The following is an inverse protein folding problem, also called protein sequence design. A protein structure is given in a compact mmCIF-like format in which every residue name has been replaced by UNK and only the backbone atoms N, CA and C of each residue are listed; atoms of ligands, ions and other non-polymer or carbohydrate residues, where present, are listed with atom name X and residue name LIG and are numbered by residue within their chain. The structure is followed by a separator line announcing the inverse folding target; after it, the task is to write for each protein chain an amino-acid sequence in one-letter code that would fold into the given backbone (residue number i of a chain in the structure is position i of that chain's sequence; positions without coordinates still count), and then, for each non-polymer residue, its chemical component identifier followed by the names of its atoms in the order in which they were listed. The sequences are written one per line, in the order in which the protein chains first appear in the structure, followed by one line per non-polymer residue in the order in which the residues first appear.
data_IF_522422263842
#
_entry.id   IF_522422263842
#
_cell.length_a   1.000
_cell.length_b   1.000
_cell.length_c   1.000
_cell.angle_alpha   90.00
_cell.angle_beta   90.00
_cell.angle_gamma   90.00
#
_symmetry.space_group_name_H-M   'P 1'
#
loop_
_entity.id
_entity.type
_entity.pdbx_description
1 polymer ?
#
# COMPACT_ATOMS: atom_id res chain seq x y z
N UNK A 1 18.12 -3.59 7.60
CA UNK A 1 19.91 -3.38 8.71
C UNK A 1 19.74 -2.15 8.94
N UNK A 2 20.12 -2.66 10.73
CA UNK A 2 20.05 -1.30 11.19
C UNK A 2 21.40 -1.58 11.18
N UNK A 3 22.30 0.20 11.82
CA UNK A 3 23.76 0.02 12.08
C UNK A 3 24.16 0.85 13.25
N UNK A 4 24.26 0.80 14.35
CA UNK A 4 24.96 1.56 14.99
C UNK A 4 26.22 1.42 15.30
N UNK A 5 26.86 2.98 15.37
CA UNK A 5 28.23 3.40 15.29
C UNK A 5 28.88 3.78 16.94
N UNK A 6 29.03 3.57 17.69
CA UNK A 6 29.12 3.03 19.30
C UNK A 6 30.65 3.63 19.18
N UNK A 7 30.82 4.58 20.98
CA UNK A 7 32.07 4.94 21.60
C UNK A 7 31.60 5.24 22.85
N UNK A 8 32.70 4.99 23.71
CA UNK A 8 32.51 5.28 25.22
C UNK A 8 32.89 6.70 25.28
N UNK A 9 32.29 7.20 26.44
CA UNK A 9 32.72 8.69 26.82
C UNK A 9 34.29 8.66 26.95
N UNK A 10 34.79 9.98 26.08
CA UNK A 10 36.27 9.73 26.18
C UNK A 10 36.80 9.27 25.29
N UNK A 11 36.44 8.44 24.38
CA UNK A 11 37.26 7.57 24.03
C UNK A 11 37.21 8.17 22.03
N UNK A 12 38.11 7.84 21.25
CA UNK A 12 38.12 8.34 19.72
C UNK A 12 37.80 6.76 19.27
N UNK A 13 37.72 5.54 19.76
CA UNK A 13 37.44 4.42 19.30
C UNK A 13 36.12 4.51 19.04
N UNK A 14 35.50 4.36 17.65
CA UNK A 14 34.47 4.33 17.25
C UNK A 14 34.08 2.69 17.10
N UNK A 15 33.00 1.99 17.77
CA UNK A 15 32.31 0.19 17.22
C UNK A 15 31.31 0.39 16.66
N UNK A 16 31.28 -0.67 15.23
CA UNK A 16 30.27 -0.41 14.82
C UNK A 16 30.00 -1.77 15.04
N UNK A 17 28.24 -2.05 15.33
CA UNK A 17 27.50 -2.77 15.60
C UNK A 17 26.24 -2.76 14.75
N UNK A 18 25.92 -4.22 14.35
CA UNK A 18 24.80 -4.24 12.93
C UNK A 18 24.21 -5.42 13.26
N UNK A 19 22.72 -4.97 13.10
CA UNK A 19 21.42 -5.64 13.62
C UNK A 19 20.76 -5.89 12.27
N UNK A 20 20.11 -7.19 12.09
CA UNK A 20 19.77 -8.12 13.33
C UNK A 20 21.37 -8.47 13.64
N UNK A 21 21.73 -8.95 15.13
CA UNK A 21 23.32 -9.48 15.21
C UNK A 21 22.94 -10.73 16.53
N UNK A 22 23.75 -11.41 15.97
CA UNK A 22 24.25 -12.61 17.14
C UNK A 22 24.79 -12.24 18.51
N UNK A 23 24.35 -12.94 19.72
CA UNK A 23 25.02 -12.96 20.75
C UNK A 23 26.31 -12.48 21.25
N UNK A 24 26.72 -13.24 19.94
CA UNK A 24 28.23 -13.46 19.74
C UNK A 24 29.01 -11.73 19.40
N UNK A 25 28.02 -11.10 18.15
CA UNK A 25 28.58 -9.74 18.15
C UNK A 25 28.38 -8.67 18.76
N UNK A 26 27.54 -8.99 19.47
CA UNK A 26 26.92 -7.79 20.54
C UNK A 26 27.97 -7.99 21.88
N UNK A 27 28.54 -9.33 22.27
CA UNK A 27 29.45 -9.44 23.63
C UNK A 27 31.22 -8.55 22.60
N UNK A 28 31.22 -9.08 21.42
CA UNK A 28 32.44 -9.11 21.10
C UNK A 28 32.50 -7.24 21.07
N UNK A 29 31.36 -6.64 20.18
CA UNK A 29 31.39 -5.05 20.34
C UNK A 29 31.58 -4.12 21.74
N UNK A 30 30.91 -4.94 23.19
CA UNK A 30 30.83 -4.56 24.33
C UNK A 30 32.28 -4.56 25.04
N UNK A 31 33.31 -6.12 24.15
CA UNK A 31 34.35 -5.91 24.78
C UNK A 31 35.28 -4.58 24.17
N UNK A 32 35.28 -4.81 22.81
CA UNK A 32 36.23 -3.43 22.54
C UNK A 32 35.84 -2.02 22.85
N UNK A 33 34.96 -1.91 23.11
CA UNK A 33 33.78 -1.08 23.78
C UNK A 33 35.01 -0.80 25.19
N UNK A 34 34.62 -1.93 25.90
CA UNK A 34 35.48 -1.81 27.41
C UNK A 34 37.18 -2.10 27.54
N UNK A 35 37.60 -2.20 26.35
CA UNK A 35 38.61 -2.11 26.08
C UNK A 35 39.55 -0.80 25.48
N UNK A 36 38.07 0.02 25.21
CA UNK A 36 38.91 1.51 25.25
C UNK A 36 38.55 3.07 25.72
N UNK A 37 37.76 2.58 26.95
CA UNK A 37 37.88 3.61 27.50
C UNK A 37 37.50 2.80 29.02
N UNK A 38 37.82 4.06 30.18
CA UNK A 38 37.00 3.02 31.78
C UNK A 38 36.07 3.38 31.83
N UNK A 39 35.44 4.02 31.29
CA UNK A 39 34.31 4.84 31.33
C UNK A 39 33.02 3.82 30.52
N UNK A 40 31.76 3.79 31.75
CA UNK A 40 30.85 2.70 31.47
C UNK A 40 29.78 3.43 30.08
N UNK A 41 29.59 4.42 30.07
CA UNK A 41 28.75 4.96 29.08
C UNK A 41 29.14 5.18 28.06
N UNK A 42 28.54 4.28 27.18
CA UNK A 42 28.19 4.41 26.16
C UNK A 42 27.56 5.80 25.12
N UNK A 43 28.53 5.83 24.20
CA UNK A 43 26.91 7.42 23.18
C UNK A 43 27.13 6.26 22.14
N UNK A 44 25.46 6.50 21.40
CA UNK A 44 25.75 6.53 20.06
C UNK A 44 26.27 7.56 18.79
N UNK A 45 27.03 7.16 17.86
CA UNK A 45 27.94 8.60 17.51
C UNK A 45 26.98 8.68 15.78
N UNK A 46 26.62 7.85 15.29
CA UNK A 46 25.87 7.43 14.07
C UNK A 46 24.97 6.14 14.20
N UNK A 47 23.83 6.65 13.75
CA UNK A 47 22.77 5.49 13.30
C UNK A 47 22.78 5.32 11.77
N UNK A 48 22.81 4.47 11.62
CA UNK A 48 21.99 4.01 10.10
C UNK A 48 21.08 3.01 9.59
N UNK A 49 20.64 3.37 8.95
CA UNK A 49 18.91 2.45 8.80
C UNK A 49 18.56 2.48 7.43
N UNK A 50 18.16 1.06 6.79
CA UNK A 50 17.53 0.87 5.59
C UNK A 50 16.02 2.10 5.67
N UNK A 51 15.97 2.01 6.68
CA UNK A 51 14.25 2.98 6.81
C UNK A 51 15.28 4.38 7.15
N UNK A 52 14.22 5.17 6.38
CA UNK A 52 15.66 6.60 6.72
C UNK A 52 14.93 7.60 7.68
N UNK A 53 13.46 7.20 8.56
CA UNK A 53 13.12 8.20 9.22
C UNK A 53 13.48 7.37 10.53
N UNK A 54 13.76 6.08 10.71
CA UNK A 54 13.85 5.13 11.82
C UNK A 54 14.37 5.66 12.79
N UNK A 55 15.94 6.24 12.36
CA UNK A 55 16.51 6.97 13.50
C UNK A 55 16.28 7.46 13.92
N UNK A 56 15.48 8.67 13.67
CA UNK A 56 14.78 9.90 14.73
C UNK A 56 13.67 9.59 15.84
N UNK A 57 13.37 8.16 15.52
CA UNK A 57 12.53 7.75 16.94
C UNK A 57 13.51 6.99 17.91
N UNK A 58 14.46 6.82 17.60
CA UNK A 58 15.91 6.15 18.62
C UNK A 58 16.59 6.82 19.36
N UNK A 59 15.84 8.24 19.44
CA UNK A 59 17.12 9.14 20.19
C UNK A 59 16.32 8.86 21.39
N UNK A 60 15.81 8.27 22.20
CA UNK A 60 16.08 8.13 23.55
C UNK A 60 16.89 6.61 23.77
N UNK A 61 17.23 5.97 22.85
CA UNK A 61 17.77 4.13 22.72
C UNK A 61 19.26 4.61 23.81
N UNK A 62 19.27 3.62 24.53
CA UNK A 62 20.38 3.22 25.44
C UNK A 62 20.92 2.35 24.94
N UNK A 63 22.57 2.04 24.66
CA UNK A 63 23.06 0.59 24.48
C UNK A 63 23.62 -0.11 25.38
N UNK A 64 23.83 0.56 26.32
CA UNK A 64 24.27 -0.20 27.50
C UNK A 64 22.93 -0.68 28.14
N UNK A 65 21.68 -0.83 27.50
CA UNK A 65 20.29 -1.82 28.22
C UNK A 65 20.41 -2.76 27.02
N UNK A 66 20.94 -3.66 28.08
CA UNK A 66 20.11 -5.25 27.16
C UNK A 66 19.00 -5.26 26.95
N UNK A 67 18.18 -4.92 27.67
CA UNK A 67 16.52 -5.35 27.06
C UNK A 67 16.22 -4.42 26.21
N UNK A 68 16.84 -3.09 25.82
CA UNK A 68 16.45 -2.18 24.77
C UNK A 68 17.60 -2.95 23.40
N UNK A 69 18.71 -3.00 23.57
CA UNK A 69 19.90 -4.17 22.57
C UNK A 69 18.72 -4.79 21.92
N UNK A 70 18.09 -5.90 22.67
CA UNK A 70 17.23 -7.21 22.57
C UNK A 70 16.12 -6.95 21.81
N UNK A 71 15.30 -6.01 21.71
CA UNK A 71 14.08 -5.05 21.29
C UNK A 71 14.61 -4.78 19.68
N UNK A 72 16.00 -3.98 19.95
CA UNK A 72 16.27 -3.28 18.76
C UNK A 72 16.79 -4.73 17.80
N UNK A 73 16.94 -5.86 18.51
CA UNK A 73 17.95 -6.67 17.61
C UNK A 73 15.83 -7.83 16.81
N UNK A 74 15.01 -7.95 17.62
CA UNK A 74 13.62 -8.38 17.48
C UNK A 74 13.16 -6.86 16.01
N UNK A 75 13.36 -5.82 16.25
CA UNK A 75 12.99 -4.73 15.51
C UNK A 75 13.73 -4.90 14.15
N UNK A 76 14.91 -4.77 14.05
CA UNK A 76 15.85 -5.11 12.92
C UNK A 76 15.55 -6.73 12.41
N UNK A 77 15.58 -7.48 13.08
CA UNK A 77 14.55 -8.83 12.92
C UNK A 77 13.65 -8.82 11.62
N UNK A 78 12.94 -8.23 11.95
CA UNK A 78 11.40 -8.49 10.96
C UNK A 78 11.42 -7.01 9.87
N UNK A 79 12.15 -6.19 10.13
CA UNK A 79 12.74 -5.20 9.06
C UNK A 79 13.55 -6.21 8.08
N UNK A 80 14.42 -6.43 8.13
CA UNK A 80 15.08 -7.62 6.98
C UNK A 80 14.56 -8.42 6.49
N UNK A 81 13.58 -9.07 7.26
CA UNK A 81 12.14 -9.58 6.26
C UNK A 81 11.44 -8.87 5.58
N UNK A 82 11.61 -7.42 5.72
CA UNK A 82 10.42 -6.79 4.63
C UNK A 82 10.55 -6.63 3.21
N UNK A 83 9.79 -6.60 2.01
CA UNK A 83 9.83 -5.99 0.75
C UNK A 83 10.69 -4.56 1.18
N UNK A 84 10.80 -3.84 -0.13
CA UNK A 84 11.05 -2.97 -0.51
C UNK A 84 9.47 -1.83 -0.27
N UNK A 85 8.42 -2.37 -0.34
CA UNK A 85 7.00 -1.87 -0.16
C UNK A 85 6.54 -1.97 1.11
N UNK A 86 6.76 -2.84 2.02
CA UNK A 86 6.57 -3.07 2.78
C UNK A 86 7.68 -2.02 3.78
N UNK A 87 8.87 -1.62 3.93
CA UNK A 87 9.70 -0.83 4.11
C UNK A 87 9.08 0.97 3.86
N UNK A 88 8.46 0.94 3.29
CA UNK A 88 8.16 1.96 2.80
C UNK A 88 6.50 2.54 3.67
N UNK A 89 5.98 1.18 3.73
CA UNK A 89 4.94 1.45 4.80
C UNK A 89 4.69 1.54 6.04
N UNK A 90 6.29 0.89 6.46
CA UNK A 90 6.32 0.82 7.51
C UNK A 90 7.45 2.03 7.86
N UNK A 91 7.69 2.59 7.26
CA UNK A 91 8.24 3.90 7.22
C UNK A 91 7.03 5.33 7.65
N UNK A 92 6.35 5.26 6.55
CA UNK A 92 4.86 6.18 6.27
C UNK A 92 4.06 5.79 7.98
N UNK A 93 3.62 4.18 8.43
CA UNK A 93 3.49 3.73 9.26
C UNK A 93 3.79 4.52 10.79
N UNK A 94 4.99 4.65 10.72
CA UNK A 94 5.57 5.12 12.05
C UNK A 94 5.26 6.53 11.81
N UNK A 95 5.55 7.50 10.93
CA UNK A 95 5.34 9.40 10.95
C UNK A 95 3.57 9.12 11.64
N UNK A 96 2.36 8.52 10.82
CA UNK A 96 1.18 8.70 10.89
C UNK A 96 0.70 7.64 12.56
N UNK A 97 1.74 7.66 13.25
CA UNK A 97 1.30 6.76 14.50
C UNK A 97 1.94 7.84 16.11
N UNK A 98 1.84 7.72 16.94
CA UNK A 98 2.10 8.07 18.27
C UNK A 98 3.29 7.02 18.60
N UNK A 99 4.70 7.06 18.16
CA UNK A 99 5.39 6.44 18.89
C UNK A 99 6.23 6.95 19.25
N UNK A 100 6.11 6.20 20.74
CA UNK A 100 6.72 6.40 22.29
C UNK A 100 8.10 5.59 22.56
N UNK A 101 8.18 4.60 22.59
CA UNK A 101 9.85 3.07 22.61
C UNK A 101 9.68 2.41 21.60
N UNK A 102 10.29 1.31 21.67
CA UNK A 102 10.90 0.44 20.87
C UNK A 102 9.53 -0.56 20.64
N UNK A 103 8.88 -0.80 22.17
CA UNK A 103 7.72 -1.40 21.46
C UNK A 103 6.76 -1.10 20.53
N UNK A 104 6.51 -0.08 20.63
CA UNK A 104 5.55 0.84 19.83
C UNK A 104 6.02 0.68 18.20
N UNK A 105 7.51 0.80 18.08
CA UNK A 105 7.95 0.48 16.84
C UNK A 105 8.07 -0.94 16.05
N UNK A 106 7.94 -1.92 17.22
CA UNK A 106 8.11 -3.19 17.07
C UNK A 106 6.44 -3.50 16.17
N UNK A 107 5.55 -3.56 17.31
CA UNK A 107 4.19 -3.50 17.23
C UNK A 107 3.56 -2.81 16.08
N UNK A 108 3.80 -1.56 15.19
CA UNK A 108 3.68 -1.34 13.64
C UNK A 108 4.59 -2.06 12.92
N UNK A 109 5.58 -2.33 12.82
CA UNK A 109 6.72 -3.48 12.16
C UNK A 109 5.94 -5.03 11.95
N UNK A 110 5.61 -5.56 12.91
CA UNK A 110 4.66 -6.60 13.12
C UNK A 110 3.16 -6.79 12.22
N UNK A 111 2.60 -5.25 12.42
CA UNK A 111 0.91 -4.83 11.85
C UNK A 111 1.40 -4.53 10.68
N UNK A 112 2.21 -4.65 9.93
CA UNK A 112 2.64 -3.64 8.69
C UNK A 112 1.43 -3.96 7.46
N UNK A 113 1.01 -4.99 7.65
CA UNK A 113 -0.20 -5.80 6.44
C UNK A 113 -1.02 -4.64 7.15
N UNK A 114 -1.82 -3.96 8.13
CA UNK A 114 -2.45 -3.39 8.06
C UNK A 114 -2.93 -2.16 7.90
N UNK A 115 -1.34 -2.11 7.24
CA UNK A 115 -1.02 -0.67 6.29
C UNK A 115 -1.46 -0.42 5.36
N UNK A 116 -1.63 0.39 4.21
CA UNK A 116 -1.61 0.39 2.47
C UNK A 116 -0.85 1.88 2.16
N UNK A 117 -0.14 1.66 0.91
CA UNK A 117 0.24 2.64 0.54
C UNK A 117 -0.29 2.72 -1.04
N UNK A 118 -0.72 3.96 -0.75
CA UNK A 118 -1.18 4.51 -2.38
C UNK A 118 -0.24 5.43 -2.82
N UNK A 119 0.66 5.10 -3.97
CA UNK A 119 1.68 5.59 -4.44
C UNK A 119 1.17 6.73 -5.05
N UNK A 120 2.30 7.68 -5.33
CA UNK A 120 2.39 8.91 -5.76
C UNK A 120 1.33 9.73 -5.41
N UNK A 121 0.85 9.64 -4.23
CA UNK A 121 0.41 11.13 -3.52
C UNK A 121 1.10 11.02 -2.08
N UNK A 122 1.97 12.67 -2.58
CA UNK A 122 2.52 13.01 -1.38
C UNK A 122 2.23 14.47 -0.90
N UNK A 123 1.07 14.70 -1.28
CA UNK A 123 0.23 16.34 -1.01
C UNK A 123 -1.13 15.96 -0.89
N UNK A 124 -1.97 17.03 -0.29
CA UNK A 124 -2.98 17.20 -0.54
C UNK A 124 -3.58 17.56 -1.62
N UNK A 125 -2.84 17.86 -2.64
CA UNK A 125 -3.72 18.27 -3.59
C UNK A 125 -3.62 17.11 -4.38
N UNK A 126 -2.54 15.98 -4.40
CA UNK A 126 -2.48 14.82 -4.92
C UNK A 126 -3.08 13.47 -3.91
N UNK A 127 -3.80 13.80 -3.00
CA UNK A 127 -4.31 12.79 -2.47
C UNK A 127 -6.18 13.56 -2.48
N UNK A 128 -6.32 14.59 -2.77
CA UNK A 128 -7.77 15.17 -2.97
C UNK A 128 -8.24 14.81 -4.19
N UNK A 129 -7.26 14.73 -5.32
CA UNK A 129 -7.12 13.90 -6.55
C UNK A 129 -7.04 12.22 -6.66
N UNK A 130 -7.25 11.89 -5.83
CA UNK A 130 -6.91 10.53 -5.47
C UNK A 130 -8.68 9.90 -4.54
N UNK A 131 -8.95 11.15 -4.11
CA UNK A 131 -10.60 10.86 -3.32
C UNK A 131 -11.55 11.16 -4.06
N UNK A 132 -11.02 12.61 -4.90
CA UNK A 132 -11.95 12.58 -6.04
C UNK A 132 -12.29 11.03 -6.99
N UNK A 133 -11.13 10.83 -7.47
CA UNK A 133 -11.36 9.68 -8.54
C UNK A 133 -11.68 8.32 -7.96
N UNK A 134 -11.18 8.08 -6.55
CA UNK A 134 -11.56 6.51 -6.18
C UNK A 134 -13.01 6.77 -5.59
N UNK A 135 -13.99 8.14 -6.20
CA UNK A 135 -15.29 7.35 -6.01
C UNK A 135 -16.18 8.46 -5.15
N UNK A 136 -15.52 9.18 -3.86
CA UNK A 136 -16.09 9.55 -3.10
C UNK A 136 -17.16 10.98 -3.75
N UNK A 137 -16.73 11.23 -5.07
CA UNK A 137 -16.99 12.93 -5.91
C UNK A 137 -17.19 12.09 -7.30
N UNK A 138 -16.50 11.19 -7.66
CA UNK A 138 -16.66 10.77 -8.80
C UNK A 138 -18.22 9.85 -9.03
N UNK A 139 -18.84 10.41 -9.98
CA UNK A 139 -19.99 9.32 -9.67
C UNK A 139 -21.64 9.89 -9.04
N UNK A 140 -21.33 10.76 -8.04
CA UNK A 140 -22.14 11.97 -7.29
C UNK A 140 -22.62 12.80 -8.41
N UNK A 141 -24.27 12.55 -8.26
CA UNK A 141 -25.30 13.45 -9.65
C UNK A 141 -24.68 15.09 -9.50
N UNK A 142 -24.43 15.27 -8.30
CA UNK A 142 -23.74 16.68 -7.89
C UNK A 142 -22.77 17.09 -8.42
N UNK A 143 -21.74 16.18 -8.87
CA UNK A 143 -20.47 17.08 -9.35
C UNK A 143 -20.41 16.08 -10.74
N UNK A 144 -21.09 17.32 -11.82
CA UNK A 144 -20.59 16.99 -13.10
C UNK A 144 -19.25 17.24 -13.78
N UNK A 145 -18.48 16.20 -14.69
CA UNK A 145 -17.27 15.97 -15.19
C UNK A 145 -16.69 17.87 -15.26
N UNK A 146 -17.71 18.66 -16.11
CA UNK A 146 -17.37 20.16 -16.50
C UNK A 146 -16.96 20.76 -14.91
N UNK A 147 -17.70 20.15 -13.70
CA UNK A 147 -16.98 21.19 -12.39
C UNK A 147 -15.65 20.49 -11.67
N UNK A 148 -15.01 19.53 -12.60
CA UNK A 148 -13.45 19.01 -12.34
C UNK A 148 -12.93 20.62 -12.36
N UNK A 149 -12.55 21.09 -12.94
CA UNK A 149 -11.25 21.79 -13.00
C UNK A 149 -11.57 23.10 -12.02
N UNK A 150 -12.61 23.07 -11.51
CA UNK A 150 -13.06 24.49 -10.29
C UNK A 150 -13.05 23.17 -9.11
N UNK A 151 -12.85 22.19 -8.82
CA UNK A 151 -12.23 21.76 -7.58
C UNK A 151 -10.95 22.28 -6.54
N UNK A 152 -11.21 22.38 -5.73
CA UNK A 152 -10.03 22.58 -4.75
C UNK A 152 -9.74 21.62 -4.10
N UNK A 153 -8.95 20.76 -4.75
CA UNK A 153 -8.16 19.46 -4.49
C UNK A 153 -7.42 19.50 -3.50
N UNK A 154 -6.90 20.63 -2.96
CA UNK A 154 -5.66 20.59 -2.14
C UNK A 154 -6.61 20.82 -0.91
N UNK A 155 -8.01 21.60 -0.90
CA UNK A 155 -8.62 21.73 0.67
C UNK A 155 -9.71 19.89 0.89
N UNK A 156 -9.73 19.25 -0.57
CA UNK A 156 -10.48 18.15 0.10
C UNK A 156 -9.55 16.83 -0.02
N UNK A 157 -8.09 17.11 -0.23
CA UNK A 157 -7.00 16.11 0.24
C UNK A 157 -6.96 16.65 2.01
N UNK A 158 -6.87 17.57 2.33
CA UNK A 158 -6.56 18.58 3.59
C UNK A 158 -7.70 17.95 4.70
N UNK A 159 -8.45 18.05 4.18
CA UNK A 159 -9.88 17.65 4.96
C UNK A 159 -9.60 16.03 5.33
N UNK A 160 -9.93 15.14 3.97
CA UNK A 160 -9.70 13.80 3.98
C UNK A 160 -8.46 13.38 5.03
N UNK A 161 -7.38 14.05 5.16
CA UNK A 161 -6.17 14.08 5.81
C UNK A 161 -6.38 14.05 7.58
N UNK A 162 -6.83 14.83 7.76
CA UNK A 162 -7.72 15.60 9.18
C UNK A 162 -8.43 14.53 9.44
N UNK A 163 -9.54 13.57 8.61
CA UNK A 163 -10.62 13.12 9.36
C UNK A 163 -10.12 11.43 9.13
N UNK A 164 -8.86 11.10 8.03
CA UNK A 164 -8.46 9.58 7.95
C UNK A 164 -6.86 9.33 9.08
N UNK A 165 -6.21 10.18 9.03
CA UNK A 165 -4.87 10.80 9.34
C UNK A 165 -4.32 9.96 8.29
N UNK A 166 -2.85 9.37 8.78
CA UNK A 166 -1.72 8.80 7.81
C UNK A 166 -0.57 9.61 7.83
N UNK A 167 0.51 9.60 6.66
CA UNK A 167 0.99 10.42 6.50
C UNK A 167 1.48 10.40 5.02
N UNK A 168 2.13 11.09 4.35
CA UNK A 168 3.10 11.42 3.26
C UNK A 168 4.38 11.27 3.44
N UNK A 169 4.79 10.37 2.26
CA UNK A 169 6.01 9.54 2.02
C UNK A 169 6.22 10.20 0.98
N UNK A 170 7.74 9.70 0.49
CA UNK A 170 8.45 9.91 -0.88
C UNK A 170 7.97 8.58 -2.27
N UNK A 171 7.37 7.54 -1.19
CA UNK A 171 6.29 6.69 -2.25
C UNK A 171 5.44 6.63 -2.53
N UNK A 172 4.79 7.59 -1.54
CA UNK A 172 3.32 7.62 -1.67
C UNK A 172 2.39 8.04 0.10
N UNK A 173 1.16 8.54 0.00
CA UNK A 173 0.72 8.22 1.39
C UNK A 173 0.26 6.83 1.95
N UNK A 174 0.64 6.68 3.17
CA UNK A 174 0.60 5.81 3.75
C UNK A 174 -0.59 5.85 5.02
N UNK A 175 -1.78 4.93 5.05
CA UNK A 175 -2.78 4.92 6.16
C UNK A 175 -3.01 3.95 6.61
N UNK A 176 -3.74 3.63 7.61
CA UNK A 176 -4.25 2.17 8.22
C UNK A 176 -5.57 1.73 7.35
N UNK A 177 -5.23 0.75 6.95
CA UNK A 177 -6.84 0.08 6.37
C UNK A 177 -8.21 0.39 6.59
N UNK A 178 -7.93 0.36 8.30
CA UNK A 178 -9.30 0.65 8.96
C UNK A 178 -9.77 1.71 8.72
N UNK A 179 -9.12 2.59 9.04
CA UNK A 179 -9.72 4.10 8.67
C UNK A 179 -9.81 4.80 6.99
N UNK A 180 -9.32 3.57 6.53
CA UNK A 180 -10.15 3.88 4.80
C UNK A 180 -10.77 3.56 4.40
N UNK A 181 -12.16 4.14 4.44
CA UNK A 181 -13.19 3.63 3.83
C UNK A 181 -13.43 3.40 2.43
N UNK A 182 -12.28 3.67 1.65
CA UNK A 182 -12.09 4.12 0.17
C UNK A 182 -11.32 2.09 0.09
N UNK A 183 -10.75 1.80 0.98
CA UNK A 183 -10.03 0.52 0.85
C UNK A 183 -11.04 -0.18 1.13
N UNK A 184 -12.22 0.08 2.31
CA UNK A 184 -12.52 -0.88 2.76
C UNK A 184 -13.78 -1.72 1.48
N UNK A 185 -14.35 -0.79 0.37
CA UNK A 185 -14.75 -1.63 -0.64
C UNK A 185 -13.33 -1.11 -1.57
N UNK A 186 -12.91 -2.81 -1.80
CA UNK A 186 -12.04 -3.07 -2.90
C UNK A 186 -13.63 -2.92 -4.06
N UNK A 187 -13.12 -1.22 -4.55
CA UNK A 187 -14.06 -1.32 -5.57
C UNK A 187 -13.69 -1.92 -6.67
N UNK A 188 -14.63 -3.16 -6.75
CA UNK A 188 -14.53 -3.54 -8.13
C UNK A 188 -14.36 -2.63 -9.13
N UNK A 189 -13.43 -2.74 -10.53
CA UNK A 189 -13.85 -1.83 -11.36
C UNK A 189 -14.40 -2.33 -12.38
N UNK A 190 -14.76 -3.80 -12.43
CA UNK A 190 -15.63 -4.73 -12.95
C UNK A 190 -16.76 -5.72 -11.76
N UNK A 191 -17.85 -5.81 -11.67
CA UNK A 191 -18.65 -6.61 -10.55
C UNK A 191 -19.04 -7.75 -11.45
N UNK A 192 -19.52 -9.14 -11.87
CA UNK A 192 -20.27 -9.94 -12.11
C UNK A 192 -20.83 -10.39 -11.73
N UNK A 193 -22.06 -10.44 -11.46
CA UNK A 193 -22.97 -11.63 -11.27
C UNK A 193 -23.13 -13.01 -11.94
N UNK A 194 -22.69 -14.31 -10.97
CA UNK A 194 -22.74 -15.19 -11.87
C UNK A 194 -23.49 -16.14 -11.63
N UNK A 195 -23.99 -17.11 -12.21
CA UNK A 195 -24.54 -18.31 -11.73
C UNK A 195 -24.80 -19.30 -12.33
N UNK A 196 -24.37 -20.54 -11.81
CA UNK A 196 -24.82 -21.86 -11.97
C UNK A 196 -25.39 -22.53 -11.46
N UNK A 197 -26.29 -23.88 -12.13
CA UNK A 197 -26.99 -24.66 -11.43
C UNK A 197 -27.41 -25.07 -10.07
N UNK A 198 -26.08 -24.63 -9.68
CA UNK A 198 -25.95 -24.59 -7.96
C UNK A 198 -26.30 -23.06 -6.91
N UNK A 199 -25.43 -22.48 -7.43
CA UNK A 199 -25.51 -21.36 -6.62
C UNK A 199 -25.30 -20.13 -7.68
N UNK A 200 -25.81 -18.83 -7.61
CA UNK A 200 -25.62 -17.34 -7.68
C UNK A 200 -24.18 -16.57 -6.59
N UNK A 201 -23.16 -16.21 -7.07
CA UNK A 201 -22.30 -15.29 -6.54
C UNK A 201 -22.29 -14.05 -7.14
N UNK A 202 -21.83 -12.73 -6.53
CA UNK A 202 -21.50 -11.79 -7.44
C UNK A 202 -19.60 -11.74 -7.25
N UNK A 203 -18.67 -11.51 -7.76
CA UNK A 203 -17.85 -11.40 -8.17
C UNK A 203 -17.00 -10.57 -8.59
N UNK A 204 -16.18 -9.51 -7.56
CA UNK A 204 -15.74 -7.97 -7.71
C UNK A 204 -13.83 -8.19 -8.30
N UNK A 205 -14.10 -7.82 -9.43
CA UNK A 205 -12.51 -7.53 -9.98
C UNK A 205 -11.99 -6.31 -9.97
N UNK A 206 -10.62 -6.00 -10.39
CA UNK A 206 -9.68 -7.47 -10.28
C UNK A 206 -9.72 -8.48 -9.12
N UNK A 207 -10.00 -9.50 -9.69
CA UNK A 207 -9.72 -10.44 -8.44
C UNK A 207 -8.42 -11.58 -8.44
N UNK A 208 -8.12 -11.87 -7.54
CA UNK A 208 -6.43 -12.99 -7.67
C UNK A 208 -7.43 -14.23 -8.06
N UNK A 209 -5.78 -14.93 -8.34
CA UNK A 209 -6.17 -16.59 -8.53
C UNK A 209 -6.59 -17.30 -7.74
N UNK A 210 -6.58 -17.04 -6.34
CA UNK A 210 -7.16 -17.75 -5.14
C UNK A 210 -8.44 -17.44 -4.71
N UNK A 211 -8.76 -16.10 -5.40
CA UNK A 211 -10.51 -15.74 -4.90
C UNK A 211 -11.14 -16.29 -6.35
N UNK A 212 -10.49 -16.13 -7.20
CA UNK A 212 -11.41 -16.92 -8.24
C UNK A 212 -11.71 -18.53 -9.03
N UNK A 213 -10.54 -19.26 -8.04
CA UNK A 213 -10.69 -20.55 -7.34
C UNK A 213 -11.81 -20.75 -6.12
N UNK A 214 -11.87 -19.57 -5.40
CA UNK A 214 -12.83 -19.61 -4.21
C UNK A 214 -14.66 -19.85 -4.96
N UNK A 215 -14.25 -18.88 -5.82
CA UNK A 215 -15.80 -18.50 -6.94
C UNK A 215 -16.18 -19.63 -7.13
N UNK A 216 -15.45 -20.27 -8.10
CA UNK A 216 -15.14 -21.85 -8.74
C UNK A 216 -16.14 -22.72 -7.76
N UNK A 217 -15.40 -22.98 -7.09
CA UNK A 217 -15.87 -23.91 -5.35
C UNK A 217 -17.25 -23.55 -4.79
N UNK A 218 -17.42 -22.13 -4.98
CA UNK A 218 -18.71 -21.80 -4.38
C UNK A 218 -20.04 -22.10 -5.44
N UNK A 219 -19.14 -21.68 -6.59
CA UNK A 219 -20.48 -22.31 -7.62
C UNK A 219 -20.62 -23.54 -8.28
N UNK A 220 -19.56 -24.54 -7.45
CA UNK A 220 -19.53 -26.15 -8.10
C UNK A 220 -19.34 -26.21 -9.48
N UNK A 221 -18.30 -25.26 -9.68
CA UNK A 221 -18.28 -25.41 -11.27
C UNK A 221 -16.29 -25.56 -11.45
N UNK A 222 -16.02 -26.50 -12.50
CA UNK A 222 -14.49 -26.59 -12.59
C UNK A 222 -14.29 -25.60 -13.79
N UNK A 223 -14.91 -25.09 -14.08
CA UNK A 223 -14.39 -23.90 -15.32
C UNK A 223 -15.42 -22.73 -15.55
N UNK A 224 -15.54 -21.08 -15.80
CA UNK A 224 -16.19 -20.37 -16.15
C UNK A 224 -17.14 -20.13 -16.87
N UNK A 225 -17.31 -21.11 -17.66
CA UNK A 225 -17.58 -21.51 -19.34
C UNK A 225 -18.83 -21.93 -18.78
N UNK A 226 -19.13 -22.77 -17.85
CA UNK A 226 -20.07 -23.62 -17.02
C UNK A 226 -20.66 -22.50 -16.12
N UNK A 227 -20.73 -21.18 -15.73
CA UNK A 227 -21.64 -20.38 -15.14
C UNK A 227 -21.82 -19.45 -16.42
N UNK A 228 -23.48 -18.59 -15.91
CA UNK A 228 -23.89 -17.83 -16.58
C UNK A 228 -23.57 -16.24 -16.19
N UNK A 229 -22.81 -15.59 -16.80
CA UNK A 229 -22.55 -13.99 -16.60
C UNK A 229 -24.14 -13.40 -16.60
N UNK A 230 -25.07 -12.94 -15.41
CA UNK A 230 -26.25 -12.70 -15.68
C UNK A 230 -26.49 -11.26 -15.40
N UNK A 231 -25.64 -10.12 -15.04
CA UNK A 231 -25.29 -8.89 -14.67
C UNK A 231 -23.41 -8.54 -14.83
N UNK A 232 -23.43 -7.32 -15.64
CA UNK A 232 -22.50 -7.09 -15.92
C UNK A 232 -22.48 -5.44 -14.82
N UNK A 233 -21.35 -4.97 -13.81
CA UNK A 233 -21.68 -3.89 -13.70
C UNK A 233 -19.71 -2.86 -13.24
N UNK A 234 -19.69 -1.65 -14.40
CA UNK A 234 -18.39 -1.28 -14.36
C UNK A 234 -18.02 0.18 -13.34
N UNK A 235 -17.82 0.14 -12.21
CA UNK A 235 -17.60 1.27 -11.28
C UNK A 235 -17.06 2.54 -12.02
N UNK A 236 -16.12 2.34 -13.52
CA UNK A 236 -15.96 4.07 -14.13
C UNK A 236 -17.37 4.28 -14.74
N UNK A 237 -17.72 5.49 -14.62
CA UNK A 237 -18.75 5.80 -15.37
C UNK A 237 -18.23 5.69 -16.92
N UNK A 238 -19.56 5.81 -17.56
CA UNK A 238 -19.90 5.37 -18.88
C UNK A 238 -19.68 4.62 -19.42
N UNK A 239 -18.64 3.35 -18.90
CA UNK A 239 -17.93 2.04 -19.38
C UNK A 239 -19.00 1.31 -20.07
N UNK A 240 -20.05 0.88 -19.44
CA UNK A 240 -21.55 -0.10 -19.80
C UNK A 240 -22.13 0.94 -21.09
N UNK A 241 -21.57 2.07 -21.46
CA UNK A 241 -22.35 2.62 -22.74
C UNK A 241 -21.62 2.04 -23.87
N UNK A 242 -20.23 1.59 -23.30
CA UNK A 242 -19.02 1.31 -24.73
C UNK A 242 -18.29 0.09 -24.51
N UNK A 243 -18.68 -0.63 -23.75
CA UNK A 243 -18.18 -2.27 -23.70
C UNK A 243 -19.54 -3.14 -23.16
N UNK A 244 -19.36 -4.48 -24.44
CA UNK A 244 -21.07 -4.97 -24.26
C UNK A 244 -20.92 -5.66 -23.08
N UNK A 245 -21.89 -5.61 -22.18
CA UNK A 245 -22.36 -6.34 -20.80
C UNK A 245 -22.78 -7.99 -21.42
N UNK A 246 -23.16 -8.36 -22.33
CA UNK A 246 -23.73 -9.67 -22.94
C UNK A 246 -22.46 -10.67 -23.36
N UNK A 247 -22.61 -12.16 -23.49
CA UNK A 247 -21.52 -12.55 -23.65
C UNK A 247 -19.97 -12.72 -22.73
N UNK A 248 -19.69 -12.25 -21.80
CA UNK A 248 -18.90 -11.80 -21.03
C UNK A 248 -18.04 -12.81 -20.82
N UNK A 249 -16.57 -13.10 -20.69
CA UNK A 249 -15.72 -14.02 -20.33
C UNK A 249 -15.23 -13.27 -18.86
N UNK A 250 -15.45 -14.49 -18.04
CA UNK A 250 -14.95 -13.79 -16.35
C UNK A 250 -13.24 -13.46 -16.35
N UNK A 251 -12.91 -14.46 -17.46
CA UNK A 251 -11.19 -14.12 -17.63
C UNK A 251 -10.44 -13.10 -18.14
N UNK A 252 -11.54 -12.97 -19.48
CA UNK A 252 -11.42 -11.09 -19.85
C UNK A 252 -11.66 -10.23 -19.50
N UNK A 253 -12.41 -10.13 -18.91
CA UNK A 253 -13.48 -9.07 -17.52
C UNK A 253 -11.88 -8.60 -16.12
N UNK A 254 -11.79 -9.74 -16.21
CA UNK A 254 -10.92 -9.80 -15.08
C UNK A 254 -9.53 -9.07 -15.23
N UNK A 255 -8.69 -9.79 -16.32
CA UNK A 255 -7.77 -8.78 -16.82
C UNK A 255 -7.65 -7.49 -17.70
N UNK A 256 -9.19 -6.98 -18.02
CA UNK A 256 -9.60 -5.76 -18.30
C UNK A 256 -9.51 -4.97 -16.67
N UNK A 257 -10.29 -5.56 -16.01
CA UNK A 257 -9.94 -4.89 -14.57
C UNK A 257 -9.23 -4.84 -13.61
N UNK A 258 -7.84 -5.47 -14.12
CA UNK A 258 -6.42 -4.94 -13.91
C UNK A 258 -5.83 -3.70 -14.40
N UNK A 259 -6.29 -3.87 -15.90
CA UNK A 259 -5.72 -3.04 -16.54
C UNK A 259 -6.10 -1.50 -16.56
N UNK A 260 -7.90 -1.32 -16.25
CA UNK A 260 -8.11 -0.59 -15.50
C UNK A 260 -7.86 0.30 -14.06
N UNK A 261 -6.82 -0.67 -13.19
CA UNK A 261 -6.63 -0.53 -11.97
C UNK A 261 -5.54 -0.03 -11.93
N UNK A 262 -4.43 -0.24 -13.19
CA UNK A 262 -3.13 0.49 -14.09
C UNK A 262 -3.20 1.40 -14.02
N UNK A 263 -4.33 2.02 -14.95
CA UNK A 263 -4.28 3.34 -15.34
C UNK A 263 -4.98 4.18 -14.73
N UNK A 264 -5.74 3.89 -13.55
CA UNK A 264 -5.89 4.89 -12.58
C UNK A 264 -4.80 5.70 -11.77
N UNK A 265 -3.55 4.31 -11.86
CA UNK A 265 -2.88 5.22 -11.16
C UNK A 265 -1.69 5.84 -12.02
N UNK A 266 -2.31 6.43 -13.00
CA UNK A 266 -1.36 7.32 -13.66
C UNK A 266 -2.11 8.85 -14.54
N UNK A 267 -1.84 9.70 -14.16
CA UNK A 267 -2.75 10.78 -14.80
C UNK A 267 -2.89 11.01 -16.28
N UNK A 268 -4.45 11.16 -16.56
CA UNK A 268 -5.34 10.98 -17.51
C UNK A 268 -5.15 9.65 -18.55
N UNK A 269 -4.64 8.67 -18.12
CA UNK A 269 -4.56 7.18 -18.64
C UNK A 269 -5.97 7.06 -19.18
N UNK A 270 -6.78 6.93 -17.97
CA UNK A 270 -8.18 6.73 -17.94
C UNK A 270 -8.93 7.37 -18.98
N UNK A 271 -9.12 8.36 -18.74
CA UNK A 271 -9.76 9.74 -19.73
C UNK A 271 -9.00 9.22 -21.50
N UNK A 272 -7.92 8.79 -21.80
CA UNK A 272 -7.55 8.26 -22.98
C UNK A 272 -7.96 7.11 -23.05
N UNK A 273 -8.43 6.25 -22.58
CA UNK A 273 -9.08 4.82 -22.58
C UNK A 273 -10.20 5.02 -22.64
N UNK A 274 -10.91 6.06 -22.27
CA UNK A 274 -11.91 6.56 -22.52
C UNK A 274 -12.91 7.29 -23.70
N UNK A 275 -11.83 7.81 -24.02
CA UNK A 275 -12.01 8.37 -25.70
C UNK A 275 -11.81 7.58 -26.50
N UNK A 276 -10.74 6.38 -26.70
CA UNK A 276 -10.61 5.47 -27.24
C UNK A 276 -11.70 4.69 -27.56
N UNK A 277 -11.85 4.10 -26.14
CA UNK A 277 -13.39 3.44 -26.16
C UNK A 277 -14.70 4.18 -27.24
N UNK A 278 -14.76 5.12 -26.87
CA UNK A 278 -15.75 6.20 -27.37
C UNK A 278 -15.89 6.13 -29.12
N UNK A 279 -14.46 5.48 -29.63
CA UNK A 279 -14.20 5.76 -31.01
C UNK A 279 -14.70 4.38 -31.76
N UNK A 280 -13.05 3.57 -31.39
CA UNK A 280 -13.63 2.14 -31.47
C UNK A 280 -14.77 1.35 -31.14
N UNK A 281 -15.04 1.96 -30.33
CA UNK A 281 -16.93 0.97 -30.11
C UNK A 281 -16.77 -0.85 -30.34
N UNK A 282 -15.34 -1.23 -28.86
CA UNK A 282 -15.40 -2.47 -29.20
C UNK A 282 -16.67 -3.47 -29.21
N UNK A 283 -16.87 -4.23 -29.51
CA UNK A 283 -17.48 -5.50 -29.43
C UNK A 283 -17.94 -6.65 -28.79
N UNK A 284 -16.30 -6.73 -27.77
CA UNK A 284 -16.12 -7.40 -26.70
C UNK A 284 -14.92 -7.36 -25.29
N UNK A 285 -15.53 -8.08 -24.84
CA UNK A 285 -14.73 -7.37 -23.61
C UNK A 285 -12.87 -7.62 -23.82
N UNK A 286 -12.29 -8.66 -24.61
CA UNK A 286 -11.16 -8.97 -25.20
C UNK A 286 -10.84 -7.68 -26.21
N UNK A 287 -11.66 -7.32 -26.99
CA UNK A 287 -11.57 -5.72 -27.71
C UNK A 287 -11.39 -4.91 -27.19
N UNK A 288 -12.28 -4.58 -26.19
CA UNK A 288 -11.76 -3.37 -24.54
C UNK A 288 -10.44 -3.59 -24.36
N UNK A 289 -10.04 -5.02 -23.66
CA UNK A 289 -8.49 -4.98 -23.23
C UNK A 289 -7.86 -4.73 -23.80
N UNK A 290 -7.98 -5.16 -25.39
CA UNK A 290 -6.79 -4.59 -26.62
C UNK A 290 -6.92 -3.06 -26.83
N UNK A 291 -7.74 -2.36 -26.69
CA UNK A 291 -7.73 -0.69 -26.28
C UNK A 291 -6.99 -0.26 -25.37
N UNK A 292 -7.25 -0.90 -24.55
CA UNK A 292 -6.82 -0.94 -23.19
C UNK A 292 -5.00 -0.99 -23.24
N UNK A 293 -4.03 -1.75 -23.83
CA UNK A 293 -3.13 -2.38 -23.91
C UNK A 293 -2.11 -1.35 -24.93
N UNK A 294 -2.58 -0.66 -25.52
CA UNK A 294 -2.36 0.04 -27.12
C UNK A 294 -2.39 1.46 -26.86
N UNK A 295 -3.38 2.10 -25.32
CA UNK A 295 -2.73 3.55 -25.16
C UNK A 295 -1.11 3.98 -24.98
#
# INVERSE_FOLDING_TARGET
MIQLFMSRSGSSVIVPLRFPASQSAITEASCQLDGASRERKTKIVEMKSVIANLPSYLGGFDPDSRTQLAQLNRLASIIAKMDSRERNIYAGALDGNSINDLNDMIRVAEQVSDYILIPNVNSDVTLGRYVAVAGQIQGDPRFPEAAWPYLDFAKIGAEYYAEHGGAYTYAGYVLRKQDDELVREKKSKIQLDLSSSQAQVSVCLPATKEELERVKRTLGIDCFAEAAVTKVSFSVPYMDEHIPTTGVCVEDANELAWAIEGMQCEDGELLKYLSVLSVEQPGTMQEALRCAMNL
#
